data_IF_507958175475
#
_entry.id   IF_507958175475
#
_cell.length_a   1.000
_cell.length_b   1.000
_cell.length_c   1.000
_cell.angle_alpha   90.00
_cell.angle_beta   90.00
_cell.angle_gamma   90.00
#
_symmetry.space_group_name_H-M   'P 1'
#
loop_
_entity.id
_entity.type
_entity.pdbx_description
1 polymer ?
#
# COMPACT_ATOMS: atom_id res chain seq x y z
N UNK A 1 -0.19 -9.82 -7.29
CA UNK A 1 -1.68 -9.72 -6.58
C UNK A 1 -2.09 -8.45 -6.81
N UNK A 2 -3.18 -8.05 -6.36
CA UNK A 2 -3.83 -6.74 -6.55
C UNK A 2 -3.51 -5.90 -5.40
N UNK A 3 -3.53 -4.38 -5.77
CA UNK A 3 -3.24 -3.31 -4.48
C UNK A 3 -3.34 -1.64 -5.59
N UNK A 4 -3.73 -1.17 -3.91
CA UNK A 4 -4.17 0.01 -4.02
C UNK A 4 -2.91 0.73 -4.45
N UNK A 5 -2.65 1.36 -5.38
CA UNK A 5 -0.52 2.02 -5.52
C UNK A 5 -1.07 3.80 -6.01
N UNK A 6 -0.20 4.31 -4.67
CA UNK A 6 -0.07 5.95 -5.02
C UNK A 6 0.76 6.35 -6.01
N UNK A 7 0.78 6.44 -7.05
CA UNK A 7 1.65 6.50 -7.78
C UNK A 7 2.12 8.20 -8.18
N UNK A 8 1.38 9.01 -7.44
CA UNK A 8 1.80 10.50 -7.13
C UNK A 8 1.16 11.33 -6.04
N UNK A 9 1.88 11.57 -5.07
CA UNK A 9 1.17 12.23 -4.30
C UNK A 9 -0.34 13.16 -4.48
N UNK A 10 -0.95 13.56 -3.18
CA UNK A 10 -2.50 14.18 -3.36
C UNK A 10 -3.24 13.71 -4.58
N UNK A 11 -2.94 12.65 -5.30
CA UNK A 11 -3.76 12.13 -6.38
C UNK A 11 -4.15 10.59 -5.41
N UNK A 12 -5.84 10.36 -6.17
CA UNK A 12 -5.99 9.16 -5.96
C UNK A 12 -5.60 7.49 -6.57
N UNK A 13 -5.32 6.90 -5.12
CA UNK A 13 -5.08 5.43 -5.06
C UNK A 13 -5.38 4.56 -6.51
N UNK A 14 -4.21 4.26 -6.88
CA UNK A 14 -5.17 3.26 -8.20
C UNK A 14 -4.69 2.24 -7.89
N UNK A 15 -5.97 1.03 -8.50
CA UNK A 15 -6.31 -0.44 -8.46
C UNK A 15 -5.32 -0.70 -9.67
N UNK A 16 -3.95 -1.69 -9.02
CA UNK A 16 -3.03 -2.12 -10.02
C UNK A 16 -3.30 -3.49 -9.61
N UNK A 17 -2.63 -4.22 -10.41
CA UNK A 17 -2.07 -6.01 -10.65
C UNK A 17 -0.49 -5.54 -10.51
N UNK A 18 0.41 -6.19 -9.09
CA UNK A 18 1.67 -5.77 -9.01
C UNK A 18 1.79 -7.25 -8.70
N UNK A 19 3.48 -8.15 -9.00
CA UNK A 19 3.78 -9.01 -8.75
C UNK A 19 3.81 -9.38 -7.38
N UNK A 20 3.62 -10.74 -6.63
CA UNK A 20 3.51 -11.02 -5.51
C UNK A 20 4.79 -11.17 -5.16
N UNK A 21 5.09 -10.87 -4.12
CA UNK A 21 6.63 -10.16 -3.65
C UNK A 21 7.27 -11.82 -2.78
N UNK A 22 8.42 -11.93 -2.99
CA UNK A 22 8.92 -12.65 -1.84
C UNK A 22 9.65 -12.64 -1.35
N UNK A 23 9.33 -13.41 0.04
CA UNK A 23 10.30 -13.43 1.08
C UNK A 23 11.50 -13.43 1.38
N UNK A 24 12.47 -12.78 1.73
CA UNK A 24 14.18 -12.90 2.37
C UNK A 24 13.42 -13.62 3.64
N UNK A 25 15.03 -14.21 4.11
CA UNK A 25 15.14 -14.45 5.78
C UNK A 25 14.49 -13.52 6.35
N UNK A 26 13.97 -14.50 7.50
CA UNK A 26 13.53 -13.51 8.38
C UNK A 26 12.39 -12.60 8.06
N UNK A 27 11.62 -12.73 7.07
CA UNK A 27 10.15 -12.61 6.48
C UNK A 27 9.21 -13.09 6.14
N UNK A 28 7.90 -12.46 6.50
CA UNK A 28 6.54 -13.17 6.15
C UNK A 28 6.14 -12.86 5.16
N UNK A 29 5.18 -14.16 4.19
CA UNK A 29 4.15 -13.36 3.31
C UNK A 29 3.30 -13.98 3.70
N UNK A 30 2.26 -12.94 3.97
CA UNK A 30 1.02 -12.62 4.43
C UNK A 30 -0.12 -12.67 3.03
N UNK A 31 -1.09 -13.16 3.05
CA UNK A 31 -2.24 -13.10 2.65
C UNK A 31 -3.21 -11.71 2.87
N UNK A 32 -3.56 -10.89 2.78
CA UNK A 32 -4.43 -9.58 2.97
C UNK A 32 -5.79 -10.29 2.81
N UNK A 33 -6.75 -9.86 3.56
CA UNK A 33 -8.13 -10.24 3.72
C UNK A 33 -9.01 -9.27 3.67
N UNK A 34 -8.66 -8.63 4.41
CA UNK A 34 -9.18 -6.81 4.92
C UNK A 34 -8.43 -6.17 5.58
N UNK A 35 -8.25 -4.62 4.79
CA UNK A 35 -7.33 -3.45 4.81
C UNK A 35 -8.06 -2.50 5.94
N UNK A 36 -8.01 -1.98 7.30
CA UNK A 36 -8.71 -0.89 7.76
C UNK A 36 -7.63 0.90 6.84
N UNK A 37 -8.26 1.54 6.68
CA UNK A 37 -7.85 2.83 6.61
C UNK A 37 -8.19 3.38 7.89
N UNK A 38 -7.23 3.70 7.96
CA UNK A 38 -6.48 5.17 9.62
C UNK A 38 -5.77 6.98 8.35
N UNK A 39 -6.11 7.68 9.68
CA UNK A 39 -5.95 9.39 9.38
C UNK A 39 -4.68 9.02 9.12
N UNK A 40 -3.63 8.53 9.18
CA UNK A 40 -2.40 8.43 8.47
C UNK A 40 -1.77 7.89 7.48
N UNK A 41 -3.13 6.84 7.02
CA UNK A 41 -2.97 6.69 5.77
C UNK A 41 -3.79 8.06 4.47
N UNK A 42 -4.13 8.74 5.32
CA UNK A 42 -4.32 9.74 4.75
C UNK A 42 -3.69 11.20 4.41
N UNK A 43 -3.26 11.37 5.82
CA UNK A 43 -1.30 12.16 5.71
C UNK A 43 -0.72 11.83 4.99
N UNK A 44 -0.22 10.57 4.50
CA UNK A 44 0.61 10.00 3.75
C UNK A 44 -0.01 9.96 1.76
N UNK A 45 -0.84 10.35 1.78
CA UNK A 45 -1.71 10.38 0.71
C UNK A 45 -1.33 11.74 0.11
N UNK A 46 -1.39 12.58 1.16
CA UNK A 46 -1.55 14.11 1.10
C UNK A 46 0.33 14.75 0.86
N UNK A 47 0.52 14.02 1.50
CA UNK A 47 2.05 14.25 1.39
C UNK A 47 2.68 14.99 2.79
N UNK A 48 1.99 15.19 3.73
CA UNK A 48 2.33 15.80 5.27
C UNK A 48 3.37 15.18 5.78
N UNK A 49 3.38 14.03 5.71
CA UNK A 49 4.52 13.07 6.59
C UNK A 49 6.14 13.58 6.20
N UNK A 50 7.28 13.60 6.93
CA UNK A 50 8.45 13.91 7.02
C UNK A 50 9.10 12.89 6.09
#
# INVERSE_FOLDING_TARGET
MQAMVLEELGQPLKWRKVPAPQPGPEQVLLRVHTCGVCRTDLHVVDGELP
#
